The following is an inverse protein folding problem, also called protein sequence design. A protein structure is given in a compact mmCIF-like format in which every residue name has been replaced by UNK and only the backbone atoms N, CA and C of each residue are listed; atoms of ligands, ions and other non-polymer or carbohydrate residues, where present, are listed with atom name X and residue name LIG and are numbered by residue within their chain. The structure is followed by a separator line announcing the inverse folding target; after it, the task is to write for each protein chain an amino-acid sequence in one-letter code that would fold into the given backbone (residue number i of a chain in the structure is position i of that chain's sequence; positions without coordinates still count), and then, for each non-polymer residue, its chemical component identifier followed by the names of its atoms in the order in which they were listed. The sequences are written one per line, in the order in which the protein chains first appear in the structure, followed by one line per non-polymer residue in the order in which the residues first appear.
data_IF_498997239325
#
_entry.id   IF_498997239325
#
_cell.length_a   1.000
_cell.length_b   1.000
_cell.length_c   1.000
_cell.angle_alpha   90.00
_cell.angle_beta   90.00
_cell.angle_gamma   90.00
#
_symmetry.space_group_name_H-M   'P 1'
#
loop_
_entity.id
_entity.type
_entity.pdbx_description
1 polymer ?
#
# COMPACT_ATOMS: atom_id res chain seq x y z
N UNK A 1 -20.46 1.23 -6.34
CA UNK A 1 -19.08 1.00 -6.03
C UNK A 1 -19.26 0.82 -4.43
N UNK A 2 -19.00 -0.63 -3.81
CA UNK A 2 -18.04 -0.96 -2.61
C UNK A 2 -17.15 -0.39 -1.87
N UNK A 3 -16.59 0.66 -2.85
CA UNK A 3 -15.51 1.09 -2.46
C UNK A 3 -15.78 2.46 -1.77
N UNK A 4 -15.03 2.58 -0.23
CA UNK A 4 -14.51 3.58 0.29
C UNK A 4 -13.62 4.60 -0.02
N UNK A 5 -12.74 4.29 0.35
CA UNK A 5 -11.54 4.97 -0.41
C UNK A 5 -10.48 4.48 -0.28
N UNK A 6 -9.11 4.99 -0.42
CA UNK A 6 -7.57 4.45 -0.98
C UNK A 6 -6.73 4.97 0.22
N UNK A 7 -5.73 4.19 0.76
CA UNK A 7 -4.54 4.58 1.08
C UNK A 7 -2.95 4.19 -0.15
N UNK A 8 -2.43 4.79 -0.01
CA UNK A 8 -1.43 5.52 -0.76
C UNK A 8 -0.02 5.61 -0.25
N UNK A 9 1.47 4.74 -0.41
CA UNK A 9 2.41 5.07 0.37
C UNK A 9 3.41 4.93 -0.96
N UNK A 10 4.32 5.63 -1.05
CA UNK A 10 5.62 5.65 -1.78
C UNK A 10 6.85 6.11 -0.87
N UNK A 11 7.72 4.96 -0.98
CA UNK A 11 8.99 5.23 0.19
C UNK A 11 10.45 5.36 -0.53
N UNK A 12 10.74 5.80 -0.75
CA UNK A 12 12.52 5.63 -1.29
C UNK A 12 13.43 5.53 0.05
N UNK A 13 14.39 4.42 0.02
CA UNK A 13 14.61 3.37 1.05
C UNK A 13 16.14 3.99 0.66
N UNK A 14 17.24 4.25 1.69
CA UNK A 14 18.52 4.49 1.61
C UNK A 14 19.30 3.33 1.45
N UNK A 15 19.10 2.19 0.97
CA UNK A 15 19.68 0.97 0.36
C UNK A 15 19.60 1.22 -0.70
N UNK A 16 18.75 2.13 -1.60
CA UNK A 16 18.19 1.87 -2.87
C UNK A 16 17.09 1.35 -3.48
N UNK A 17 16.67 0.90 -2.34
CA UNK A 17 14.89 0.17 -2.97
C UNK A 17 13.68 1.41 -2.90
N UNK A 18 12.72 1.44 -3.78
CA UNK A 18 12.20 2.33 -3.98
C UNK A 18 10.37 1.30 -3.51
N UNK A 19 9.78 1.08 -2.48
CA UNK A 19 8.22 0.82 -2.40
C UNK A 19 7.45 1.63 -2.48
N UNK A 20 6.12 1.34 -3.83
CA UNK A 20 5.04 1.78 -4.24
C UNK A 20 4.01 0.92 -3.21
N UNK A 21 2.79 1.08 -2.73
CA UNK A 21 1.76 0.47 -2.37
C UNK A 21 0.76 1.19 -2.20
N UNK A 22 -0.20 0.41 -2.94
CA UNK A 22 -2.19 1.37 -2.33
C UNK A 22 -2.86 0.20 -2.08
N UNK A 23 -3.77 0.60 -0.86
CA UNK A 23 -4.65 -0.21 -0.74
C UNK A 23 -6.25 0.22 -0.80
N UNK A 24 -7.00 -0.30 -1.33
CA UNK A 24 -8.38 -0.14 -2.01
C UNK A 24 -9.14 -0.13 -0.71
N UNK A 25 -10.46 0.44 -0.28
CA UNK A 25 -10.72 -0.01 1.24
C UNK A 25 -12.17 -0.25 0.59
N UNK A 26 -12.69 -1.41 1.26
CA UNK A 26 -13.51 -1.39 0.92
C UNK A 26 -14.90 -0.69 2.31
N UNK A 27 -16.35 -0.64 2.07
CA UNK A 27 -17.19 -0.21 3.65
C UNK A 27 -17.05 -0.94 4.73
N UNK A 28 -16.64 -1.92 4.42
CA UNK A 28 -16.69 -3.27 5.29
C UNK A 28 -15.30 -2.96 6.21
N UNK A 29 -14.52 -2.14 5.73
CA UNK A 29 -13.06 -2.00 6.09
C UNK A 29 -12.24 -3.21 5.88
N UNK A 30 -12.54 -4.25 4.97
CA UNK A 30 -11.52 -4.88 4.13
C UNK A 30 -11.10 -4.18 3.15
N UNK A 31 -9.68 -5.17 3.05
CA UNK A 31 -9.07 -4.37 1.59
C UNK A 31 -9.47 -5.17 0.63
N UNK A 32 -9.82 -4.39 -0.65
CA UNK A 32 -10.30 -5.01 -1.78
C UNK A 32 -8.96 -5.68 -2.57
N UNK A 33 -9.35 -6.81 -3.27
CA UNK A 33 -8.58 -7.33 -4.16
C UNK A 33 -7.59 -6.89 -5.41
N UNK A 34 -8.10 -5.15 -5.57
CA UNK A 34 -7.30 -4.64 -6.74
C UNK A 34 -6.43 -3.79 -6.21
N UNK A 35 -6.17 -4.23 -4.60
CA UNK A 35 -4.98 -3.34 -3.88
C UNK A 35 -3.91 -4.13 -4.38
N UNK A 36 -2.59 -3.30 -4.43
CA UNK A 36 -1.36 -3.95 -4.92
C UNK A 36 -0.09 -3.26 -4.56
N UNK A 37 1.36 -3.22 -4.96
CA UNK A 37 2.60 -3.10 -4.53
C UNK A 37 3.31 -3.14 -5.51
N UNK A 38 4.39 -2.37 -5.84
CA UNK A 38 5.65 -2.75 -6.33
C UNK A 38 7.05 -2.85 -5.25
N UNK A 39 7.93 -3.35 -5.19
CA UNK A 39 9.32 -3.15 -5.07
C UNK A 39 10.08 -2.68 -6.33
N UNK A 40 10.96 -1.68 -6.21
CA UNK A 40 11.98 -1.26 -7.22
C UNK A 40 13.14 -1.61 -6.37
N UNK A 41 13.90 -2.61 -7.16
CA UNK A 41 15.13 -2.88 -6.32
C UNK A 41 16.36 -2.18 -6.75
N UNK A 42 17.62 -1.53 -6.46
CA UNK A 42 18.55 -0.79 -6.28
C UNK A 42 19.07 -0.32 -7.97
N UNK A 43 18.64 -1.40 -8.90
CA UNK A 43 19.21 -1.27 -10.08
C UNK A 43 18.07 -0.95 -11.28
N UNK A 44 17.19 -0.77 -10.61
CA UNK A 44 15.70 -0.61 -11.22
C UNK A 44 14.44 -1.27 -11.57
N UNK A 45 14.97 -2.49 -11.44
CA UNK A 45 13.79 -3.81 -11.76
C UNK A 45 12.71 -3.71 -10.96
N UNK A 46 11.92 -3.85 -11.42
CA UNK A 46 10.40 -3.68 -10.62
C UNK A 46 9.37 -5.17 -10.45
N UNK A 47 9.50 -5.47 -9.15
CA UNK A 47 8.67 -6.68 -9.21
C UNK A 47 7.28 -6.41 -8.23
N UNK A 48 6.06 -7.08 -9.01
CA UNK A 48 5.38 -7.19 -8.14
C UNK A 48 5.16 -7.61 -6.75
N UNK A 49 4.32 -7.24 -5.72
CA UNK A 49 4.50 -7.39 -4.49
C UNK A 49 3.11 -7.97 -4.29
N UNK A 50 3.06 -9.21 -4.01
CA UNK A 50 1.46 -9.80 -3.08
C UNK A 50 1.32 -9.07 -1.89
N UNK A 51 -0.30 -8.86 -2.27
CA UNK A 51 -0.52 -7.74 -1.37
C UNK A 51 -1.21 -8.64 -0.34
N UNK A 52 -1.06 -9.92 -0.91
CA UNK A 52 -2.38 -10.88 0.36
C UNK A 52 -1.36 -11.38 1.50
N UNK A 53 0.42 -11.36 0.60
CA UNK A 53 1.59 -11.67 1.45
C UNK A 53 1.75 -10.51 2.74
N UNK A 54 0.52 -9.51 2.92
CA UNK A 54 1.24 -8.17 3.78
C UNK A 54 -0.04 -8.12 4.08
N UNK A 55 0.12 -6.89 5.08
CA UNK A 55 -1.03 -6.27 5.87
C UNK A 55 -0.78 -4.79 6.26
N UNK A 56 -1.42 -4.31 5.87
CA UNK A 56 -1.61 -2.64 6.32
C UNK A 56 -2.33 -2.41 7.28
N UNK A 57 -1.89 -1.96 8.98
CA UNK A 57 -2.51 -1.60 10.45
C UNK A 57 -1.88 -0.46 10.44
N UNK A 58 -3.20 0.59 11.16
CA UNK A 58 -2.91 1.89 11.24
C UNK A 58 -1.79 1.54 12.67
N UNK A 59 -1.23 2.49 13.23
CA UNK A 59 -0.54 2.56 14.31
C UNK A 59 -1.50 3.52 15.15
N UNK A 60 -1.87 4.59 14.93
CA UNK A 60 -2.50 5.25 15.64
C UNK A 60 -3.72 6.60 14.43
N UNK A 61 -4.47 7.31 14.99
CA UNK A 61 -5.36 8.51 14.30
C UNK A 61 -5.27 9.75 14.92
N UNK A 62 -5.76 10.75 13.93
CA UNK A 62 -6.22 11.79 14.20
C UNK A 62 -7.21 12.54 13.83
N UNK A 63 -7.67 13.12 14.65
CA UNK A 63 -9.66 13.40 13.64
C UNK A 63 -9.28 15.42 13.66
N UNK A 64 -9.33 15.44 12.42
CA UNK A 64 -10.07 16.81 12.30
C UNK A 64 -10.28 17.83 12.76
N UNK A 65 -10.12 18.89 13.32
CA UNK A 65 -11.06 19.96 14.07
C UNK A 65 -12.06 20.57 12.83
#
# INVERSE_FOLDING_TARGET
SDQAGWDWFALQLSDGHDVMLYQMRRRDGTPDPWSSGTLVEPDGEARALDFAAGSLRPTGSWTST
#
